data_IF_255138742235
#
_entry.id   IF_255138742235
#
_cell.length_a   1.000
_cell.length_b   1.000
_cell.length_c   1.000
_cell.angle_alpha   90.00
_cell.angle_beta   90.00
_cell.angle_gamma   90.00
#
_symmetry.space_group_name_H-M   'P 1'
#
loop_
_entity.id
_entity.type
_entity.pdbx_description
1 polymer ?
#
# COMPACT_ATOMS: atom_id res chain seq x y z
N UNK A 1 -8.26 -25.54 7.33
CA UNK A 1 -7.37 -25.11 6.35
C UNK A 1 -7.43 -23.38 6.52
N UNK A 2 -6.27 -22.72 7.15
CA UNK A 2 -6.93 -21.11 7.41
C UNK A 2 -5.26 -20.69 6.59
N UNK A 3 -5.80 -20.86 5.51
CA UNK A 3 -5.19 -19.54 4.83
C UNK A 3 -5.77 -18.85 3.88
N UNK A 4 -5.86 -17.12 3.55
CA UNK A 4 -6.77 -16.50 2.65
C UNK A 4 -6.09 -15.80 1.63
N UNK A 5 -6.56 -15.49 0.21
CA UNK A 5 -5.57 -14.64 -0.39
C UNK A 5 -7.14 -13.35 -0.85
N UNK A 6 -6.49 -12.05 -0.85
CA UNK A 6 -6.93 -10.81 -1.66
C UNK A 6 -6.75 -10.88 -2.66
N UNK A 7 -7.74 -10.88 -3.82
CA UNK A 7 -7.62 -10.58 -5.28
C UNK A 7 -8.11 -9.29 -5.84
N UNK A 8 -7.34 -8.52 -6.07
CA UNK A 8 -7.83 -6.95 -6.08
C UNK A 8 -7.64 -7.09 -8.02
N UNK A 9 -8.49 -5.99 -8.52
CA UNK A 9 -8.05 -5.41 -10.02
C UNK A 9 -7.13 -4.28 -10.05
N UNK A 10 -6.21 -4.07 -9.91
CA UNK A 10 -5.32 -2.91 -10.03
C UNK A 10 -5.84 -1.74 -11.26
N UNK A 11 -6.37 -0.97 -10.80
CA UNK A 11 -6.61 -0.09 -11.78
C UNK A 11 -5.38 0.55 -12.73
N UNK A 12 -4.11 0.33 -12.29
CA UNK A 12 -3.12 1.11 -13.29
C UNK A 12 -2.41 0.43 -13.86
N UNK A 13 -3.43 -0.88 -14.54
CA UNK A 13 -3.09 -1.52 -15.77
C UNK A 13 -4.24 -1.61 -16.70
N UNK A 14 -4.03 -1.58 -18.02
CA UNK A 14 -5.29 -1.11 -18.55
C UNK A 14 -5.58 -2.76 -19.11
N UNK A 15 -4.92 -3.68 -19.05
CA UNK A 15 -4.86 -5.47 -19.29
C UNK A 15 -5.80 -5.81 -17.99
N UNK A 16 -5.93 -7.09 -18.34
CA UNK A 16 -6.89 -7.87 -17.51
C UNK A 16 -6.13 -8.28 -16.53
N UNK A 17 -5.29 -7.57 -15.65
CA UNK A 17 -4.24 -8.01 -14.54
C UNK A 17 -5.17 -8.36 -13.50
N UNK A 18 -4.37 -9.49 -12.37
CA UNK A 18 -5.41 -9.52 -11.09
C UNK A 18 -3.88 -9.11 -9.99
N UNK A 19 -4.16 -8.39 -9.04
CA UNK A 19 -3.06 -8.35 -7.99
C UNK A 19 -3.51 -9.07 -6.62
N UNK A 20 -2.52 -10.11 -6.20
CA UNK A 20 -2.12 -10.81 -5.00
C UNK A 20 -2.84 -9.77 -3.88
N UNK A 21 -3.76 -8.86 -3.43
CA UNK A 21 -3.23 -7.36 -2.62
C UNK A 21 -3.41 -8.47 -1.00
N UNK A 22 -3.50 -9.64 -0.58
CA UNK A 22 -3.51 -9.67 0.77
C UNK A 22 -2.81 -11.23 0.89
N UNK A 23 -2.68 -11.69 1.50
CA UNK A 23 -1.65 -13.47 1.86
C UNK A 23 -1.77 -13.50 3.32
N UNK A 24 -2.62 -14.26 3.88
CA UNK A 24 -2.56 -14.65 5.20
C UNK A 24 -2.60 -16.30 5.43
N UNK A 25 -1.86 -16.93 6.64
CA UNK A 25 -1.40 -18.30 7.19
C UNK A 25 -1.89 -18.10 8.50
N UNK A 26 -2.85 -19.03 9.04
CA UNK A 26 -2.82 -19.49 10.75
C UNK A 26 -1.57 -20.07 10.40
N UNK A 27 -1.42 -19.53 12.36
CA UNK A 27 0.29 -20.34 12.22
C UNK A 27 0.71 -21.71 12.68
N UNK A 28 -0.72 -22.52 12.53
CA UNK A 28 -1.18 -24.02 12.49
C UNK A 28 -1.65 -24.21 10.92
N UNK A 29 -1.09 -23.20 10.04
CA UNK A 29 -1.74 -23.62 8.80
C UNK A 29 -0.49 -24.86 8.49
N UNK A 30 -0.81 -26.23 7.84
CA UNK A 30 0.24 -27.24 7.53
C UNK A 30 0.27 -27.39 6.04
N UNK A 31 -0.11 -26.49 5.80
CA UNK A 31 -0.01 -26.20 4.06
C UNK A 31 1.05 -25.20 4.00
N UNK A 32 2.52 -25.39 3.25
CA UNK A 32 3.14 -24.31 2.48
C UNK A 32 2.42 -23.28 2.19
N UNK A 33 3.06 -21.90 2.33
CA UNK A 33 2.41 -20.81 1.23
C UNK A 33 2.34 -21.22 0.00
N UNK A 34 4.11 -21.03 -0.25
CA UNK A 34 3.94 -21.07 -1.60
C UNK A 34 3.44 -22.01 -2.81
N UNK A 35 2.44 -23.59 -2.07
CA UNK A 35 1.45 -24.39 -2.49
C UNK A 35 0.04 -23.58 -2.48
N UNK A 36 0.02 -23.21 -1.46
CA UNK A 36 -1.37 -21.97 -1.45
C UNK A 36 -1.28 -21.04 -2.61
N UNK A 37 -0.50 -20.46 -2.96
CA UNK A 37 -0.39 -19.55 -4.14
C UNK A 37 -0.09 -20.55 -5.36
N UNK A 38 0.16 -21.30 -5.14
CA UNK A 38 0.08 -21.81 -6.83
C UNK A 38 -1.54 -22.64 -7.15
N UNK A 39 -1.76 -22.79 -5.87
CA UNK A 39 -3.64 -23.41 -6.01
C UNK A 39 -4.01 -22.27 -6.43
N UNK A 40 -3.81 -20.97 -5.81
CA UNK A 40 -4.71 -19.55 -6.57
C UNK A 40 -4.38 -19.28 -7.79
N UNK A 41 -2.96 -19.36 -8.60
CA UNK A 41 -2.65 -19.18 -9.95
C UNK A 41 -3.43 -20.43 -10.55
N UNK A 42 -4.10 -21.47 -10.26
CA UNK A 42 -4.60 -22.50 -10.81
C UNK A 42 -6.03 -22.38 -11.15
N UNK A 43 -6.64 -21.72 -10.34
CA UNK A 43 -7.82 -21.56 -10.19
C UNK A 43 -8.11 -20.40 -10.77
N UNK A 44 -6.78 -18.88 -10.42
CA UNK A 44 -7.10 -18.16 -11.64
C UNK A 44 -6.88 -18.46 -13.35
N UNK A 45 -6.16 -19.45 -13.23
CA UNK A 45 -5.89 -19.84 -14.93
C UNK A 45 -7.36 -20.33 -15.18
N UNK A 46 -8.04 -21.44 -14.18
CA UNK A 46 -9.03 -21.99 -15.08
C UNK A 46 -10.27 -20.87 -15.28
N UNK A 47 -10.26 -19.53 -14.58
CA UNK A 47 -10.83 -18.69 -14.55
C UNK A 47 -10.72 -17.62 -15.74
N UNK A 48 -10.00 -17.98 -16.53
CA UNK A 48 -8.59 -17.65 -17.74
C UNK A 48 -8.77 -15.98 -17.50
N UNK A 49 -8.43 -15.94 -16.16
CA UNK A 49 -7.06 -14.76 -16.30
C UNK A 49 -5.51 -14.70 -16.26
N UNK A 50 -4.83 -13.82 -17.11
CA UNK A 50 -3.86 -14.07 -17.94
C UNK A 50 -2.64 -13.82 -17.16
N UNK A 51 -2.94 -12.86 -16.21
CA UNK A 51 -1.97 -12.18 -15.94
C UNK A 51 -2.03 -11.70 -14.10
N UNK A 52 -1.17 -12.16 -13.17
CA UNK A 52 -0.99 -11.65 -11.36
C UNK A 52 0.24 -11.13 -11.46
N UNK A 53 0.04 -10.07 -10.32
CA UNK A 53 0.89 -9.43 -9.95
C UNK A 53 1.12 -9.69 -8.38
N UNK A 54 1.97 -8.76 -7.69
CA UNK A 54 1.75 -8.90 -6.26
C UNK A 54 2.90 -7.88 -6.16
N UNK A 55 2.96 -7.32 -4.17
CA UNK A 55 4.38 -6.00 -3.97
C UNK A 55 4.46 -6.75 -2.70
N UNK A 56 6.12 -6.86 -2.27
CA UNK A 56 6.74 -6.97 -1.32
C UNK A 56 7.27 -5.93 -0.62
N UNK A 57 6.30 -5.55 0.71
CA UNK A 57 6.84 -4.42 0.97
C UNK A 57 8.53 -3.90 1.58
N UNK A 58 9.16 -3.15 0.76
CA UNK A 58 10.51 -3.38 0.89
C UNK A 58 10.72 -2.27 2.62
N UNK A 59 9.49 -1.37 3.26
CA UNK A 59 9.46 -0.88 4.43
C UNK A 59 9.88 -1.39 5.30
N UNK A 60 9.04 -2.36 5.30
CA UNK A 60 9.12 -3.79 6.65
C UNK A 60 10.05 -5.32 6.15
N UNK A 61 10.82 -4.55 5.66
CA UNK A 61 12.08 -5.44 5.00
C UNK A 61 11.83 -6.95 3.98
N UNK A 62 10.11 -6.68 3.46
CA UNK A 62 10.07 -8.13 2.90
C UNK A 62 10.41 -7.62 1.13
N UNK A 63 11.56 -8.46 1.29
CA UNK A 63 11.97 -8.77 -0.37
C UNK A 63 11.31 -9.80 -1.16
N UNK A 64 10.40 -10.39 -0.81
CA UNK A 64 9.63 -11.66 -1.95
C UNK A 64 9.86 -12.61 -1.94
N UNK A 65 10.68 -13.25 -0.87
CA UNK A 65 11.57 -14.54 -1.26
C UNK A 65 10.10 -15.60 -1.38
N UNK A 66 8.89 -15.43 -0.65
CA UNK A 66 7.79 -16.31 -1.19
C UNK A 66 7.47 -16.02 -2.49
N UNK A 67 7.99 -15.17 -3.18
CA UNK A 67 7.28 -14.90 -4.93
C UNK A 67 8.48 -15.56 -5.18
N UNK A 68 9.65 -15.22 -4.96
CA UNK A 68 10.63 -15.87 -5.47
C UNK A 68 10.94 -17.37 -5.72
N UNK A 69 10.45 -18.23 -4.36
CA UNK A 69 10.11 -19.16 -4.35
C UNK A 69 9.19 -20.33 -5.06
N UNK A 70 8.23 -19.28 -5.08
CA UNK A 70 6.67 -19.58 -6.46
C UNK A 70 7.69 -19.30 -8.06
N UNK A 71 9.02 -18.98 -8.01
CA UNK A 71 9.34 -18.69 -9.82
C UNK A 71 8.33 -17.36 -10.31
N UNK A 72 8.14 -16.69 -9.61
CA UNK A 72 7.80 -15.32 -10.02
C UNK A 72 8.79 -14.79 -10.85
N UNK A 73 8.38 -14.02 -12.06
CA UNK A 73 8.96 -12.72 -11.91
C UNK A 73 9.45 -12.13 -11.25
N UNK A 74 10.73 -10.50 -11.13
CA UNK A 74 10.50 -9.66 -10.40
C UNK A 74 10.51 -8.44 -11.38
N UNK A 75 10.17 -7.53 -10.83
CA UNK A 75 10.29 -6.28 -11.97
C UNK A 75 10.56 -5.14 -12.06
N UNK A 76 11.22 -5.07 -10.77
CA UNK A 76 12.07 -3.99 -9.98
C UNK A 76 11.50 -3.65 -8.64
N UNK A 77 11.97 -2.67 -8.17
CA UNK A 77 11.41 -1.53 -6.88
C UNK A 77 10.36 -0.23 -7.44
N UNK A 78 9.26 -0.68 -6.84
CA UNK A 78 8.21 0.50 -7.45
C UNK A 78 9.10 1.88 -6.55
N UNK A 79 9.08 2.79 -7.09
CA UNK A 79 9.39 4.31 -6.45
C UNK A 79 8.69 4.25 -4.87
N UNK A 80 9.36 4.76 -4.15
CA UNK A 80 8.81 5.75 -3.02
C UNK A 80 7.32 6.08 -3.14
N UNK A 81 6.45 6.36 -2.07
CA UNK A 81 5.70 7.09 -2.36
C UNK A 81 5.38 7.58 -0.86
N UNK A 82 4.86 9.02 -0.96
CA UNK A 82 3.94 9.11 0.51
C UNK A 82 2.90 8.37 0.73
N UNK A 83 3.10 7.53 1.57
CA UNK A 83 1.35 6.42 1.82
C UNK A 83 0.54 7.14 3.54
N UNK A 84 1.41 7.52 3.82
CA UNK A 84 1.01 8.09 5.26
C UNK A 84 1.77 9.19 5.49
N UNK A 85 1.03 9.31 7.39
CA UNK A 85 1.88 10.46 8.22
C UNK A 85 1.95 9.09 9.52
N UNK A 86 2.85 9.86 10.29
CA UNK A 86 2.96 9.30 11.06
C UNK A 86 2.67 10.25 12.40
N UNK A 87 1.81 10.37 13.18
CA UNK A 87 1.29 11.29 14.21
C UNK A 87 1.13 10.28 15.49
N UNK A 88 2.11 11.11 16.37
CA UNK A 88 2.31 10.75 18.04
C UNK A 88 3.40 9.53 17.49
N UNK A 89 4.28 9.11 17.16
CA UNK A 89 4.40 7.92 16.98
C UNK A 89 3.87 6.90 15.99
N UNK A 90 2.62 6.94 15.59
CA UNK A 90 1.34 5.63 15.18
C UNK A 90 1.62 6.30 13.67
N UNK A 91 1.85 5.36 12.93
CA UNK A 91 1.30 5.31 11.52
C UNK A 91 -0.23 5.46 11.12
N UNK A 92 -0.33 6.48 10.28
CA UNK A 92 -1.82 6.30 9.74
C UNK A 92 -1.48 7.01 8.16
N UNK A 93 -2.39 5.77 7.48
CA UNK A 93 -2.43 5.61 6.18
C UNK A 93 -3.22 6.51 5.61
N UNK A 94 -2.61 7.15 4.34
CA UNK A 94 -3.17 8.43 3.55
C UNK A 94 -4.50 8.35 2.98
N UNK A 95 -5.23 7.21 3.41
CA UNK A 95 -6.53 7.37 2.84
C UNK A 95 -7.40 7.37 3.89
N UNK A 96 -6.74 7.00 5.15
CA UNK A 96 -7.44 7.07 6.71
C UNK A 96 -7.06 8.93 6.78
N UNK A 97 -6.21 9.39 6.37
CA UNK A 97 -5.56 10.46 6.79
C UNK A 97 -7.16 11.49 5.72
N UNK A 98 -6.55 11.05 4.52
CA UNK A 98 -7.77 12.10 3.49
C UNK A 98 -9.42 11.78 4.11
N UNK A 99 -9.72 10.67 4.60
CA UNK A 99 -11.18 10.39 5.45
C UNK A 99 -11.38 10.94 6.34
N UNK A 100 -10.44 11.19 7.00
CA UNK A 100 -10.75 12.32 8.60
C UNK A 100 -9.99 13.18 8.24
N UNK A 101 -9.68 14.12 7.69
CA UNK A 101 -8.87 15.66 7.30
C UNK A 101 -9.30 15.86 6.26
N UNK A 102 -9.59 15.44 5.30
CA UNK A 102 -9.42 16.21 4.01
C UNK A 102 -8.46 15.70 3.16
N UNK A 103 -7.48 15.59 3.79
CA UNK A 103 -5.83 15.92 3.17
C UNK A 103 -4.92 14.62 3.54
N UNK A 104 -4.14 14.35 2.99
CA UNK A 104 -2.73 13.40 3.05
C UNK A 104 -1.71 14.52 2.96
N UNK A 105 -1.37 15.33 2.96
CA UNK A 105 0.02 16.26 2.92
C UNK A 105 -0.16 16.40 4.69
N UNK A 106 1.04 16.47 5.43
CA UNK A 106 1.52 16.99 6.28
C UNK A 106 1.81 18.57 6.91
N UNK A 107 1.55 19.08 5.63
CA UNK A 107 2.13 20.69 5.36
C UNK A 107 0.60 21.50 5.31
N UNK A 108 -1.05 20.32 4.47
CA UNK A 108 -1.69 20.84 4.44
C UNK A 108 -2.60 20.82 5.91
N UNK A 109 -2.10 19.50 6.59
CA UNK A 109 -2.36 19.19 8.06
C UNK A 109 -2.24 20.34 9.25
N UNK A 110 -1.24 20.93 9.14
CA UNK A 110 -1.00 22.02 9.72
C UNK A 110 -1.51 23.52 9.12
N UNK A 111 -1.74 23.86 8.03
CA UNK A 111 -2.64 24.73 7.75
C UNK A 111 -3.71 24.94 8.17
N UNK A 112 -4.57 23.73 8.19
CA UNK A 112 -5.98 23.17 8.79
C UNK A 112 -6.24 23.18 10.18
N UNK A 113 -5.05 22.58 10.69
CA UNK A 113 -4.64 23.44 11.94
C UNK A 113 -4.82 25.20 12.31
N UNK A 114 -3.93 25.32 11.69
CA UNK A 114 -3.82 26.79 11.62
C UNK A 114 -5.38 27.46 11.20
N UNK A 115 -6.16 27.17 10.25
CA UNK A 115 -7.56 27.44 10.19
C UNK A 115 -8.57 27.21 11.51
N UNK A 116 -8.46 26.70 11.67
CA UNK A 116 -9.22 25.98 12.85
C UNK A 116 -9.09 26.94 14.52
N UNK A 117 -7.93 27.15 14.58
CA UNK A 117 -7.70 28.13 15.53
C UNK A 117 -8.40 29.46 15.36
N UNK A 118 -8.23 30.07 14.12
CA UNK A 118 -8.91 30.99 13.43
C UNK A 118 -10.70 30.62 13.73
N UNK A 119 -10.68 29.88 13.03
CA UNK A 119 -12.42 29.19 13.25
C UNK A 119 -13.14 29.45 14.82
N UNK A 120 -11.93 29.08 16.11
CA UNK A 120 -12.25 28.95 17.63
C UNK A 120 -12.08 30.99 17.89
N UNK A 121 -11.16 31.32 17.37
CA UNK A 121 -10.96 33.34 17.37
C UNK A 121 -12.36 33.58 16.98
N UNK A 122 -13.11 33.28 15.79
CA UNK A 122 -14.31 33.56 14.93
C UNK A 122 -15.51 33.61 15.91
N UNK A 123 -15.30 32.61 16.59
CA UNK A 123 -16.55 31.86 17.29
C UNK A 123 -17.46 31.36 16.49
N UNK A 124 -17.18 30.42 15.09
CA UNK A 124 -18.01 29.80 14.56
C UNK A 124 -18.05 28.53 15.67
N UNK A 125 -19.74 28.31 15.92
CA UNK A 125 -20.01 27.33 16.51
C UNK A 125 -21.19 25.60 16.07
N UNK A 126 -21.35 26.14 14.91
CA UNK A 126 -21.95 25.06 14.34
C UNK A 126 -21.05 24.15 12.92
N UNK A 127 -21.26 23.10 13.11
CA UNK A 127 -20.07 22.62 11.82
C UNK A 127 -20.46 23.02 10.52
N UNK A 128 -21.46 23.15 10.07
CA UNK A 128 -22.05 24.21 8.88
C UNK A 128 -21.16 25.20 8.37
N UNK A 129 -20.98 25.97 9.54
CA UNK A 129 -20.51 27.67 9.10
C UNK A 129 -18.82 27.28 9.22
N UNK A 130 -18.51 26.21 10.29
CA UNK A 130 -17.35 25.89 9.45
C UNK A 130 -16.52 24.79 8.65
N UNK A 131 -17.47 24.03 7.94
CA UNK A 131 -17.63 23.30 6.67
C UNK A 131 -17.51 24.86 5.53
N UNK A 132 -18.51 25.59 5.66
CA UNK A 132 -18.11 26.83 4.73
C UNK A 132 -17.08 27.39 5.07
N UNK A 133 -16.56 27.36 6.25
CA UNK A 133 -15.01 28.53 6.33
C UNK A 133 -13.69 27.71 5.71
N UNK A 134 -13.85 26.37 5.60
CA UNK A 134 -12.80 26.21 5.17
C UNK A 134 -13.25 25.18 3.66
N UNK A 135 -14.07 24.97 3.61
CA UNK A 135 -14.15 25.09 1.46
C UNK A 135 -14.05 26.20 1.23
N UNK A 136 -14.43 27.54 1.57
CA UNK A 136 -13.84 28.61 0.75
C UNK A 136 -12.59 28.92 0.73
N UNK A 137 -11.86 27.96 1.53
CA UNK A 137 -10.16 28.05 1.62
C UNK A 137 -9.74 26.81 1.01
N UNK A 138 -10.50 26.05 0.27
CA UNK A 138 -10.41 24.66 -0.50
C UNK A 138 -9.93 23.60 -0.31
N UNK A 139 -10.31 23.31 1.21
CA UNK A 139 -9.79 22.24 2.03
C UNK A 139 -11.21 21.36 1.29
N UNK A 140 -10.69 20.27 1.85
CA UNK A 140 -12.36 18.86 2.00
C UNK A 140 -12.91 18.96 3.46
N UNK A 141 -13.89 18.66 3.06
CA UNK A 141 -14.77 18.41 4.55
C UNK A 141 -14.39 16.81 5.27
N UNK A 142 -13.87 17.31 6.50
CA UNK A 142 -13.71 15.74 7.24
C UNK A 142 -14.85 15.02 7.08
N UNK A 143 -14.82 13.59 6.95
CA UNK A 143 -16.19 12.75 7.56
C UNK A 143 -16.81 12.95 8.94
N UNK A 144 -16.03 12.85 9.99
CA UNK A 144 -16.82 13.10 10.69
C UNK A 144 -17.21 14.71 11.63
N UNK A 145 -16.96 15.22 10.46
CA UNK A 145 -17.08 16.99 10.66
C UNK A 145 -15.83 18.01 11.21
N UNK A 146 -16.24 19.44 10.99
CA UNK A 146 -14.74 20.20 11.29
C UNK A 146 -14.15 19.99 12.22
N UNK A 147 -15.66 20.42 13.48
CA UNK A 147 -14.71 20.38 14.54
C UNK A 147 -14.68 19.35 15.60
N UNK A 148 -15.12 18.29 15.33
CA UNK A 148 -14.66 17.01 15.73
C UNK A 148 -13.27 16.81 15.16
N UNK A 149 -12.74 16.95 13.82
CA UNK A 149 -11.42 17.31 13.37
C UNK A 149 -10.51 18.40 13.85
N UNK A 150 -11.07 18.87 14.12
CA UNK A 150 -10.33 20.36 14.89
C UNK A 150 -9.76 19.83 16.24
N UNK A 151 -10.57 19.31 16.83
CA UNK A 151 -10.14 18.74 18.48
C UNK A 151 -8.62 17.47 18.32
N UNK A 152 -9.26 16.95 17.42
CA UNK A 152 -8.06 15.76 17.45
C UNK A 152 -6.92 16.58 16.50
N UNK A 153 -6.63 17.31 15.68
CA UNK A 153 -5.27 18.15 15.02
C UNK A 153 -4.68 18.74 15.92
N UNK A 154 -5.42 19.40 17.11
CA UNK A 154 -4.68 20.55 18.00
C UNK A 154 -4.22 19.69 19.13
N UNK A 155 -5.13 18.09 19.25
CA UNK A 155 -4.26 17.39 20.62
C UNK A 155 -3.08 16.69 19.30
N UNK A 156 -2.69 16.76 18.24
CA UNK A 156 -1.67 16.36 17.73
C UNK A 156 -0.17 16.74 17.98
N UNK A 157 0.88 16.06 18.81
CA UNK A 157 2.06 16.73 19.20
C UNK A 157 3.05 16.84 18.12
N UNK A 158 2.99 16.23 17.43
CA UNK A 158 3.54 15.32 16.51
C UNK A 158 3.31 15.00 15.04
N UNK A 159 3.49 15.21 13.71
CA UNK A 159 3.44 15.23 12.61
C UNK A 159 4.67 15.02 11.57
N UNK A 160 5.02 13.41 11.17
CA UNK A 160 5.98 13.40 10.43
C UNK A 160 5.33 12.64 9.16
N UNK A 161 6.26 12.78 7.89
CA UNK A 161 6.03 12.23 6.76
C UNK A 161 6.55 10.91 6.45
N UNK A 162 5.87 9.48 6.07
CA UNK A 162 5.82 8.55 5.85
C UNK A 162 6.67 8.05 5.10
N UNK A 163 7.92 7.76 5.23
CA UNK A 163 8.72 7.19 4.15
C UNK A 163 8.73 6.04 3.97
N UNK A 164 7.50 5.40 2.78
CA UNK A 164 7.83 4.49 2.13
C UNK A 164 9.03 3.86 1.12
N UNK A 165 9.53 2.92 1.39
CA UNK A 165 10.87 2.62 0.77
C UNK A 165 10.44 2.33 -0.55
N UNK A 166 9.55 2.22 -1.36
CA UNK A 166 8.70 1.27 -1.87
C UNK A 166 8.71 0.14 -2.48
N UNK A 167 7.94 -0.64 -3.15
CA UNK A 167 7.98 -2.14 -3.20
C UNK A 167 8.27 -2.56 -4.05
N UNK A 168 8.75 -4.01 -3.84
CA UNK A 168 9.03 -5.04 -4.95
C UNK A 168 7.71 -5.33 -5.62
N UNK A 169 8.01 -4.96 -6.85
CA UNK A 169 7.06 -5.57 -7.61
C UNK A 169 7.12 -6.87 -8.30
N UNK A 170 6.43 -8.01 -8.28
CA UNK A 170 6.79 -9.62 -8.70
C UNK A 170 5.08 -9.82 -9.68
N UNK A 171 5.22 -10.82 -10.58
CA UNK A 171 4.69 -11.31 -11.79
C UNK A 171 4.84 -12.94 -12.11
N UNK A 172 3.50 -13.25 -12.58
CA UNK A 172 3.48 -14.25 -13.20
C UNK A 172 2.49 -14.40 -14.06
N UNK A 173 2.80 -14.76 -15.37
CA UNK A 173 1.89 -15.08 -16.41
C UNK A 173 1.26 -16.28 -15.68
N UNK A 174 -0.13 -16.45 -16.41
CA UNK A 174 -0.94 -17.93 -15.71
C UNK A 174 -1.19 -18.60 -17.57
N UNK A 175 -0.81 -17.60 -18.02
CA UNK A 175 -1.14 -18.27 -19.81
C UNK A 175 -0.31 -17.95 -20.91
N UNK A 176 -0.11 -18.53 -21.69
CA UNK A 176 0.57 -18.03 -23.28
C UNK A 176 0.13 -16.12 -23.45
N UNK A 177 -0.99 -16.20 -22.76
CA UNK A 177 -1.84 -14.64 -23.22
C UNK A 177 -1.11 -13.75 -22.16
N UNK A 178 -0.78 -14.40 -21.23
CA UNK A 178 -0.42 -13.54 -20.10
C UNK A 178 1.41 -13.27 -20.21
N UNK A 179 2.01 -13.62 -21.18
CA UNK A 179 3.69 -13.65 -21.24
C UNK A 179 3.13 -12.26 -22.44
N UNK A 180 2.07 -12.31 -23.32
CA UNK A 180 1.95 -11.45 -24.00
C UNK A 180 1.43 -9.93 -23.98
N UNK A 181 0.72 -9.96 -22.32
CA UNK A 181 0.28 -9.07 -21.98
C UNK A 181 1.49 -8.26 -20.44
N UNK A 182 2.36 -9.47 -20.39
CA UNK A 182 3.24 -9.11 -19.56
C UNK A 182 4.13 -8.05 -20.46
N UNK A 183 4.59 -8.61 -21.54
CA UNK A 183 5.28 -7.81 -22.59
C UNK A 183 4.95 -6.45 -22.68
N UNK A 184 3.24 -6.33 -22.84
CA UNK A 184 2.65 -5.32 -23.64
C UNK A 184 2.65 -4.21 -22.23
N UNK A 185 2.93 -4.73 -21.43
CA UNK A 185 2.68 -3.64 -19.92
C UNK A 185 4.22 -3.08 -19.76
N UNK A 186 5.16 -3.92 -20.30
CA UNK A 186 6.59 -3.50 -20.22
C UNK A 186 6.91 -4.42 -18.74
N UNK A 187 6.68 -5.16 -18.83
CA UNK A 187 6.95 -5.90 -17.36
C UNK A 187 8.43 -6.82 -17.57
N UNK A 188 9.49 -6.43 -16.54
CA UNK A 188 10.35 -7.23 -16.61
C UNK A 188 10.85 -8.47 -15.97
N UNK A 189 12.10 -9.01 -16.47
CA UNK A 189 12.33 -10.01 -15.70
C UNK A 189 14.14 -9.65 -15.08
N UNK A 190 14.06 -9.21 -13.87
CA UNK A 190 15.24 -9.07 -13.18
C UNK A 190 15.87 -9.86 -12.37
N UNK A 191 16.72 -9.65 -12.02
CA UNK A 191 17.64 -10.77 -10.92
C UNK A 191 16.92 -10.37 -9.80
N UNK A 192 16.49 -11.51 -8.82
CA UNK A 192 15.79 -10.87 -7.50
C UNK A 192 17.11 -10.27 -6.75
N UNK A 193 15.84 -9.56 -5.92
CA UNK A 193 16.71 -8.72 -4.74
C UNK A 193 17.38 -9.58 -3.25
N UNK A 194 18.02 -9.30 -3.34
CA UNK A 194 18.87 -10.20 -1.86
C UNK A 194 18.63 -9.24 -0.34
N UNK A 195 17.83 -10.15 0.29
CA UNK A 195 17.68 -10.01 1.61
C UNK A 195 18.74 -8.70 2.31
N UNK A 196 18.25 -7.75 2.96
CA UNK A 196 19.11 -6.84 3.48
C UNK A 196 19.54 -7.54 5.28
N UNK A 197 20.76 -7.06 5.08
CA UNK A 197 21.56 -7.81 6.27
C UNK A 197 22.03 -9.00 6.34
N UNK A 198 21.74 -10.01 4.96
CA UNK A 198 22.94 -11.31 4.80
C UNK A 198 23.78 -10.58 4.48
N UNK A 199 25.29 -10.88 5.22
CA UNK A 199 26.14 -10.64 4.67
C UNK A 199 26.21 -11.33 3.27
N UNK A 200 27.10 -11.09 1.96
CA UNK A 200 27.08 -11.17 1.06
C UNK A 200 27.62 -12.83 0.63
N UNK A 201 28.70 -13.15 2.36
CA UNK A 201 29.55 -14.25 1.67
C UNK A 201 28.00 -15.42 2.60
N UNK A 202 27.34 -15.37 3.17
CA UNK A 202 26.66 -15.77 3.38
C UNK A 202 25.62 -16.59 2.22
N UNK A 203 25.08 -15.63 1.01
CA UNK A 203 24.08 -16.10 0.33
C UNK A 203 25.03 -16.72 -0.74
N UNK A 204 26.22 -16.27 -0.69
CA UNK A 204 27.15 -17.38 -1.50
C UNK A 204 26.82 -19.02 -1.29
N UNK A 205 27.25 -19.32 0.16
CA UNK A 205 26.74 -20.35 0.71
C UNK A 205 25.69 -21.62 0.24
N UNK A 206 24.50 -20.73 0.55
CA UNK A 206 23.08 -20.99 -0.27
C UNK A 206 23.55 -21.81 -1.15
N UNK A 207 24.08 -21.25 -2.34
CA UNK A 207 23.47 -21.37 -3.29
C UNK A 207 25.09 -22.84 -4.33
N UNK A 208 25.56 -23.67 -3.08
CA UNK A 208 26.57 -24.45 -3.59
C UNK A 208 25.87 -25.44 -3.02
#
# INVERSE_FOLDING_TARGET
>A
TLSAAALISPTRYKEPVVALGRLVAAPDCGVPMSQFIAWCCDDLRKRQHRLIVSFADNTVGHHGGLYQACGWHFDGLRKPTNDGLIIDGVFVPGRTLNLRYGTRSAEKLKELAWALDEIAVAGIQTDQEAEDYITARGFLVPRDGVLEATKKISAMSTVEVHFDAGKYLYWRALNVAGKTSAKRLGLKSLPYPKPKGVAEDLWDQCQN
#
